data_IF_482895367097
#
_entry.id   IF_482895367097
#
_cell.length_a   1.000
_cell.length_b   1.000
_cell.length_c   1.000
_cell.angle_alpha   90.00
_cell.angle_beta   90.00
_cell.angle_gamma   90.00
#
_symmetry.space_group_name_H-M   'P 1'
#
loop_
_entity.id
_entity.type
_entity.pdbx_description
1 polymer ?
#
# COMPACT_ATOMS: atom_id res chain seq x y z
N UNK A 1 14.42 -9.18 29.98
CA UNK A 1 13.36 -8.77 28.41
C UNK A 1 14.42 -7.73 27.77
N UNK A 2 15.15 -6.93 27.90
CA UNK A 2 15.32 -5.79 27.23
C UNK A 2 16.25 -6.46 25.48
N UNK A 3 17.31 -7.82 25.80
CA UNK A 3 18.11 -8.25 24.33
C UNK A 3 17.37 -8.69 23.46
N UNK A 4 16.01 -9.17 23.32
CA UNK A 4 14.82 -10.01 22.86
C UNK A 4 14.50 -8.70 21.61
N UNK A 5 13.83 -7.74 22.52
CA UNK A 5 13.34 -6.97 21.79
C UNK A 5 14.00 -6.26 20.75
N UNK A 6 14.93 -5.77 20.83
CA UNK A 6 16.24 -5.44 19.87
C UNK A 6 16.33 -6.23 18.74
N UNK A 7 16.61 -7.08 18.82
CA UNK A 7 17.07 -8.17 18.09
C UNK A 7 15.89 -8.65 17.14
N UNK A 8 14.28 -8.35 17.30
CA UNK A 8 13.30 -8.32 16.85
C UNK A 8 12.74 -7.37 16.06
N UNK A 9 13.30 -5.79 16.10
CA UNK A 9 13.12 -4.86 15.58
C UNK A 9 13.93 -5.23 14.70
N UNK A 10 15.63 -5.38 14.83
CA UNK A 10 16.67 -5.62 13.89
C UNK A 10 15.70 -5.92 12.90
N UNK A 11 15.21 -7.44 13.15
CA UNK A 11 14.83 -8.16 11.86
C UNK A 11 13.81 -7.99 11.12
N UNK A 12 13.35 -7.31 12.01
CA UNK A 12 11.71 -6.46 10.96
C UNK A 12 11.99 -5.35 10.04
N UNK A 13 13.12 -4.79 10.22
CA UNK A 13 14.15 -3.58 9.72
C UNK A 13 14.42 -4.00 8.38
N UNK A 14 14.71 -4.88 7.94
CA UNK A 14 15.60 -5.67 7.38
C UNK A 14 14.74 -7.25 6.45
N UNK A 15 13.68 -7.54 6.74
CA UNK A 15 12.40 -8.31 6.29
C UNK A 15 12.11 -7.67 5.00
N UNK A 16 12.62 -8.07 3.88
CA UNK A 16 10.90 -7.69 2.94
C UNK A 16 10.12 -8.65 2.95
N UNK A 17 9.09 -7.77 3.56
CA UNK A 17 7.53 -8.65 3.90
C UNK A 17 6.43 -7.70 2.43
N UNK A 18 6.55 -8.75 1.31
CA UNK A 18 5.47 -8.24 -0.05
C UNK A 18 4.53 -8.87 0.60
N UNK A 19 2.92 -8.35 0.58
CA UNK A 19 1.99 -8.18 0.73
C UNK A 19 0.84 -8.29 -0.73
N UNK A 20 1.50 -8.77 -2.28
CA UNK A 20 0.85 -8.61 -3.18
C UNK A 20 -0.58 -9.16 -2.94
N UNK A 21 -1.64 -8.22 -3.36
CA UNK A 21 -3.04 -9.36 -3.64
C UNK A 21 -2.46 -10.02 -4.70
N UNK A 22 -3.42 -11.22 -4.61
CA UNK A 22 -3.77 -11.54 -5.87
C UNK A 22 -3.95 -11.30 -7.24
N UNK A 23 -3.29 -11.09 -8.39
CA UNK A 23 -3.77 -10.38 -9.75
C UNK A 23 -5.66 -10.35 -9.85
N UNK A 24 -6.34 -11.40 -8.94
CA UNK A 24 -7.52 -11.80 -8.98
C UNK A 24 -8.58 -10.92 -8.58
N UNK A 25 -7.71 -10.48 -7.01
CA UNK A 25 -8.32 -9.62 -6.24
C UNK A 25 -8.25 -8.18 -6.66
N UNK A 26 -6.81 -7.91 -7.41
CA UNK A 26 -6.14 -6.51 -7.60
C UNK A 26 -7.57 -6.16 -8.49
N UNK A 27 -7.69 -7.13 -9.81
CA UNK A 27 -8.93 -7.01 -10.36
C UNK A 27 -10.41 -6.80 -10.25
N UNK A 28 -10.24 -6.72 -9.22
CA UNK A 28 -12.12 -6.59 -8.42
C UNK A 28 -11.82 -5.20 -7.98
N UNK A 29 -11.00 -4.31 -7.96
CA UNK A 29 -10.31 -2.92 -7.05
C UNK A 29 -11.44 -1.73 -7.79
N UNK A 30 -12.42 -1.27 -6.75
CA UNK A 30 -13.18 0.03 -7.66
C UNK A 30 -12.58 0.65 -7.60
N UNK A 31 -11.45 1.18 -7.65
CA UNK A 31 -10.44 2.23 -8.09
C UNK A 31 -9.09 2.09 -8.68
N UNK A 32 -8.14 2.45 -10.25
CA UNK A 32 -6.92 1.61 -11.00
C UNK A 32 -6.73 3.36 -10.99
N UNK A 33 -5.42 3.06 -11.33
CA UNK A 33 -4.34 4.31 -11.34
C UNK A 33 -5.34 5.42 -12.43
N UNK A 34 -5.95 5.32 -13.21
CA UNK A 34 -6.72 6.13 -13.93
C UNK A 34 -7.34 7.11 -13.39
N UNK A 35 -8.06 6.64 -12.24
CA UNK A 35 -9.07 7.24 -11.04
C UNK A 35 -8.07 8.38 -10.38
N UNK A 36 -6.66 8.44 -10.51
CA UNK A 36 -5.34 9.03 -9.53
C UNK A 36 -5.38 10.40 -10.87
N UNK A 37 -5.29 9.74 -12.01
CA UNK A 37 -5.06 10.72 -12.84
C UNK A 37 -5.95 12.29 -13.15
N UNK A 38 -7.08 11.42 -13.06
CA UNK A 38 -8.61 11.85 -13.14
C UNK A 38 -8.31 12.97 -12.15
N UNK A 39 -8.44 12.75 -10.28
CA UNK A 39 -8.76 13.62 -9.39
C UNK A 39 -7.17 14.56 -9.09
N UNK A 40 -6.05 14.33 -10.11
CA UNK A 40 -4.99 14.73 -10.09
C UNK A 40 -5.44 15.77 -11.12
N UNK A 41 -5.96 15.87 -12.23
CA UNK A 41 -6.77 16.77 -13.07
C UNK A 41 -7.24 17.85 -13.08
N UNK A 42 -8.62 17.44 -12.15
CA UNK A 42 -9.11 18.49 -12.06
C UNK A 42 -9.61 17.79 -9.97
N UNK A 43 -9.16 18.10 -9.34
CA UNK A 43 -9.55 17.60 -7.92
C UNK A 43 -10.82 18.20 -7.07
N UNK A 44 -11.22 19.55 -8.06
CA UNK A 44 -12.68 19.85 -6.98
C UNK A 44 -13.97 19.31 -8.10
N UNK A 45 -13.89 19.25 -9.23
CA UNK A 45 -14.58 18.56 -10.26
C UNK A 45 -14.49 17.14 -9.49
N UNK A 46 -13.85 16.77 -9.29
CA UNK A 46 -13.91 15.26 -9.30
C UNK A 46 -14.21 14.87 -7.97
N UNK A 47 -14.63 15.88 -7.11
CA UNK A 47 -15.37 15.38 -5.70
C UNK A 47 -16.48 16.23 -5.45
N UNK A 48 -16.98 16.94 -6.39
CA UNK A 48 -18.01 18.02 -6.55
C UNK A 48 -19.66 16.55 -6.34
#
# INVERSE_FOLDING_TARGET
MGKQSQSTLDNLLTEERGHPQSEEFAAQANATSALYEEASADREAFWA
#
